data_IF_528383973695
#
_entry.id   IF_528383973695
#
_cell.length_a   1.000
_cell.length_b   1.000
_cell.length_c   1.000
_cell.angle_alpha   90.00
_cell.angle_beta   90.00
_cell.angle_gamma   90.00
#
_symmetry.space_group_name_H-M   'P 1'
#
loop_
_entity.id
_entity.type
_entity.pdbx_description
1 polymer ?
#
# COMPACT_ATOMS: atom_id res chain seq x y z
N UNK A 1 -16.09 10.00 -0.53
CA UNK A 1 -14.83 10.50 -1.04
C UNK A 1 -13.56 10.97 -0.37
N UNK A 2 -14.25 11.46 0.94
CA UNK A 2 -12.34 12.00 1.83
C UNK A 2 -11.76 10.67 2.04
N UNK A 3 -12.13 9.41 2.68
CA UNK A 3 -11.34 8.56 3.25
C UNK A 3 -10.16 8.39 2.02
N UNK A 4 -10.85 8.25 0.94
CA UNK A 4 -10.28 7.64 -0.41
C UNK A 4 -9.16 8.79 -0.42
N UNK A 5 -9.52 10.40 -1.02
CA UNK A 5 -8.75 11.20 -1.10
C UNK A 5 -7.62 11.14 -0.28
N UNK A 6 -7.49 11.07 0.90
CA UNK A 6 -6.53 10.76 2.45
C UNK A 6 -5.63 9.87 2.36
N UNK A 7 -6.02 8.74 1.79
CA UNK A 7 -5.48 7.56 1.74
C UNK A 7 -5.29 7.21 0.49
N UNK A 8 -5.03 7.83 -0.44
CA UNK A 8 -4.68 7.96 -1.80
C UNK A 8 -3.35 8.90 -1.52
N UNK A 9 -3.94 10.28 -0.80
CA UNK A 9 -2.24 10.96 -0.81
C UNK A 9 -1.27 10.16 -0.04
N UNK A 10 -1.47 9.82 1.17
CA UNK A 10 -1.09 8.99 1.95
C UNK A 10 -0.17 8.16 1.33
N UNK A 11 -0.82 6.91 0.72
CA UNK A 11 0.01 6.03 0.06
C UNK A 11 1.03 6.71 -1.63
N UNK A 12 0.33 7.46 -2.27
CA UNK A 12 1.47 8.42 -3.05
C UNK A 12 2.52 8.89 -2.34
N UNK A 13 2.56 9.66 -1.62
CA UNK A 13 3.63 10.11 -0.91
C UNK A 13 4.42 9.21 -0.21
N UNK A 14 4.04 8.07 0.31
CA UNK A 14 5.33 7.52 0.90
C UNK A 14 5.77 6.27 -0.34
N UNK A 15 5.05 6.08 -1.07
CA UNK A 15 5.42 4.81 -2.04
C UNK A 15 6.46 6.07 -2.96
N UNK A 16 6.10 6.99 -3.19
CA UNK A 16 6.83 8.32 -4.17
C UNK A 16 8.48 8.38 -3.48
N UNK A 17 8.29 8.37 -2.20
CA UNK A 17 8.96 8.65 -0.98
C UNK A 17 10.09 7.41 -1.33
N UNK A 18 9.71 6.42 -1.01
CA UNK A 18 10.21 4.84 -1.22
C UNK A 18 10.77 4.63 -2.39
N UNK A 19 10.21 4.63 -3.81
CA UNK A 19 10.50 4.02 -5.03
C UNK A 19 11.76 5.43 -5.43
N UNK A 20 11.16 6.51 -5.20
CA UNK A 20 12.55 7.54 -5.44
C UNK A 20 13.87 7.87 -5.19
N UNK A 21 13.64 7.28 -3.59
CA UNK A 21 14.94 8.31 -2.83
C UNK A 21 15.40 6.41 -1.94
N UNK A 22 14.37 5.87 -1.45
CA UNK A 22 14.76 4.83 -0.22
C UNK A 22 15.23 3.16 -0.83
N UNK A 23 14.82 2.73 -2.16
CA UNK A 23 14.14 1.89 -2.12
C UNK A 23 15.23 1.39 -3.86
N UNK A 24 15.13 2.59 -4.34
CA UNK A 24 15.79 2.83 -5.75
C UNK A 24 16.94 2.05 -6.05
N UNK A 25 18.17 2.36 -5.45
CA UNK A 25 18.99 1.48 -5.73
C UNK A 25 19.01 -0.08 -5.34
N UNK A 26 18.45 -0.44 -4.24
CA UNK A 26 18.17 -2.14 -3.71
C UNK A 26 17.24 -2.54 -4.58
N UNK A 27 16.34 -2.10 -5.21
CA UNK A 27 15.53 -2.72 -6.27
C UNK A 27 16.57 -2.87 -7.81
N UNK A 28 17.33 -2.01 -7.73
CA UNK A 28 18.00 -2.32 -9.30
C UNK A 28 18.82 -3.04 -8.76
N UNK A 29 19.64 -3.28 -8.30
CA UNK A 29 20.75 -4.25 -7.61
C UNK A 29 20.07 -5.63 -7.38
N UNK A 30 19.20 -5.68 -7.32
CA UNK A 30 18.34 -6.89 -6.51
C UNK A 30 17.70 -7.49 -7.93
N UNK A 31 17.04 -6.43 -8.44
CA UNK A 31 16.38 -6.69 -9.49
C UNK A 31 16.39 -6.34 -11.08
N UNK A 32 17.50 -5.61 -11.15
CA UNK A 32 17.71 -5.02 -12.63
C UNK A 32 17.83 -6.09 -14.04
N UNK A 33 18.18 -7.26 -13.41
CA UNK A 33 17.83 -8.15 -15.11
C UNK A 33 16.16 -8.31 -15.37
N UNK A 34 15.61 -8.20 -14.38
CA UNK A 34 14.53 -8.26 -14.31
C UNK A 34 13.19 -7.03 -14.73
N UNK A 35 13.75 -5.83 -14.47
CA UNK A 35 13.03 -4.51 -14.40
C UNK A 35 12.82 -4.19 -16.00
N UNK A 36 11.89 -3.32 -16.54
CA UNK A 36 11.81 -2.69 -17.41
C UNK A 36 12.50 -1.30 -17.67
N UNK A 37 12.71 -0.86 -18.78
CA UNK A 37 13.86 0.19 -19.02
C UNK A 37 12.97 1.24 -18.77
N UNK A 38 11.63 1.10 -18.78
CA UNK A 38 10.42 2.37 -18.36
C UNK A 38 9.51 1.81 -17.72
N UNK A 39 8.75 1.99 -16.63
CA UNK A 39 7.46 2.12 -15.73
C UNK A 39 6.41 1.71 -17.10
N UNK A 40 5.93 0.52 -16.93
CA UNK A 40 4.48 0.68 -17.55
C UNK A 40 3.32 1.55 -16.89
N UNK A 41 3.57 2.60 -16.99
CA UNK A 41 2.34 3.88 -16.50
C UNK A 41 0.73 3.38 -15.75
N UNK A 42 0.26 2.60 -17.16
CA UNK A 42 -1.04 2.08 -17.13
C UNK A 42 -1.24 1.45 -16.35
N UNK A 43 -0.80 0.23 -15.96
CA UNK A 43 -1.01 -0.47 -14.90
C UNK A 43 -0.68 -0.51 -13.31
N UNK A 44 0.32 0.48 -13.11
CA UNK A 44 0.36 1.28 -12.01
C UNK A 44 -0.43 1.76 -11.81
N UNK A 45 -1.15 3.07 -12.49
CA UNK A 45 -1.94 3.83 -12.23
C UNK A 45 -3.47 3.39 -12.18
N UNK A 46 -3.50 2.17 -12.11
CA UNK A 46 -4.49 1.03 -12.17
C UNK A 46 -4.52 0.33 -11.12
N UNK A 47 -3.61 -0.01 -10.49
CA UNK A 47 -3.18 -0.93 -8.85
C UNK A 47 -3.25 0.45 -7.87
N UNK A 48 -2.60 1.21 -8.34
CA UNK A 48 -2.95 3.07 -7.47
C UNK A 48 -4.48 2.87 -6.98
N UNK A 49 -5.03 3.29 -8.16
CA UNK A 49 -6.23 3.62 -8.18
C UNK A 49 -6.99 2.80 -7.10
N UNK A 50 -7.32 1.44 -7.69
CA UNK A 50 -8.08 0.25 -7.34
C UNK A 50 -7.26 0.05 -5.85
N UNK A 51 -6.11 0.03 -5.53
CA UNK A 51 -5.93 -0.65 -4.51
C UNK A 51 -6.48 0.33 -3.21
N UNK A 52 -6.56 1.64 -3.45
CA UNK A 52 -7.08 2.43 -2.59
C UNK A 52 -8.93 2.19 -2.49
N UNK A 53 -9.52 1.79 -3.23
CA UNK A 53 -10.88 1.21 -3.19
C UNK A 53 -10.80 0.25 -1.90
N UNK A 54 -9.88 -0.68 -2.32
CA UNK A 54 -9.85 -2.00 -1.42
C UNK A 54 -9.36 -1.53 -0.09
N UNK A 55 -8.66 -0.39 0.53
CA UNK A 55 -8.41 0.02 1.75
C UNK A 55 -9.16 0.83 2.02
N UNK A 56 -10.18 1.32 1.80
CA UNK A 56 -11.30 2.37 1.64
C UNK A 56 -12.57 0.93 2.13
N UNK A 57 -12.76 -0.20 1.30
CA UNK A 57 -13.78 -1.23 1.36
C UNK A 57 -13.48 -1.92 2.62
N UNK A 58 -12.37 -2.17 2.71
CA UNK A 58 -12.27 -3.39 3.54
C UNK A 58 -11.55 -3.19 5.16
N UNK A 59 -10.45 -1.80 4.70
CA UNK A 59 -10.48 -1.26 6.23
C UNK A 59 -10.88 0.30 6.81
N UNK A 60 -11.37 1.04 6.09
CA UNK A 60 -11.63 2.02 6.64
C UNK A 60 -13.14 2.42 6.99
N UNK A 61 -14.09 1.96 5.60
CA UNK A 61 -15.32 1.76 6.11
C UNK A 61 -15.82 0.90 7.10
N UNK A 62 -15.30 -0.04 7.55
CA UNK A 62 -15.62 -1.38 9.08
C UNK A 62 -15.36 -0.11 9.95
N UNK A 63 -14.42 0.84 10.17
CA UNK A 63 -13.63 1.23 10.97
C UNK A 63 -14.63 2.73 11.49
N UNK A 64 -15.42 2.91 10.18
CA UNK A 64 -16.20 4.28 10.40
C UNK A 64 -17.44 3.70 11.08
N UNK A 65 -18.10 2.49 11.07
CA UNK A 65 -19.60 1.65 11.86
C UNK A 65 -18.85 0.81 12.80
N UNK A 66 -17.58 1.03 13.53
CA UNK A 66 -17.73 0.10 15.02
C UNK A 66 -16.58 0.18 14.93
N UNK A 67 -15.23 0.54 14.60
CA UNK A 67 -14.04 0.31 15.00
C UNK A 67 -13.37 1.63 15.57
N UNK A 68 -11.89 1.37 15.39
CA UNK A 68 -11.32 2.36 15.94
C UNK A 68 -9.54 2.47 15.28
N UNK A 69 -8.93 3.64 15.93
CA UNK A 69 -7.63 3.62 15.22
C UNK A 69 -6.92 1.97 15.31
N UNK A 70 -6.64 1.22 16.16
CA UNK A 70 -6.17 0.30 16.85
C UNK A 70 -6.70 -1.23 15.11
N UNK A 71 -7.89 -1.20 14.78
CA UNK A 71 -8.38 -1.92 14.48
C UNK A 71 -8.20 -1.78 12.31
N UNK A 72 -7.83 -0.24 12.10
CA UNK A 72 -7.26 0.64 11.33
C UNK A 72 -6.06 -0.30 10.77
N UNK A 73 -5.38 0.31 11.79
CA UNK A 73 -4.14 -0.41 11.95
C UNK A 73 -3.49 -1.77 11.52
N UNK A 74 -4.63 -2.42 12.24
CA UNK A 74 -4.42 -3.87 12.04
C UNK A 74 -4.99 -4.51 10.74
N UNK A 75 -5.64 -3.63 10.70
CA UNK A 75 -6.50 -4.57 9.21
C UNK A 75 -6.78 -4.10 8.26
N UNK A 76 -5.53 -3.07 8.15
CA UNK A 76 -4.54 -2.06 7.27
C UNK A 76 -3.52 -2.99 6.79
N UNK A 77 -2.73 -3.17 8.08
CA UNK A 77 -1.23 -4.12 7.98
C UNK A 77 -1.53 -5.52 7.54
N UNK A 78 -2.49 -6.00 7.48
CA UNK A 78 -3.06 -7.30 7.34
C UNK A 78 -3.27 -7.51 5.58
N UNK A 79 -3.89 -6.06 5.16
CA UNK A 79 -4.35 -6.10 3.98
C UNK A 79 -2.85 -6.07 3.01
N UNK A 80 -2.31 -5.41 4.13
CA UNK A 80 -0.81 -4.71 3.23
C UNK A 80 -0.19 -6.56 2.94
N UNK A 81 -0.15 -6.86 3.95
CA UNK A 81 0.97 -8.39 4.06
C UNK A 81 0.29 -9.37 2.93
N UNK A 82 -1.30 -9.53 2.62
CA UNK A 82 -1.52 -9.87 1.30
C UNK A 82 -1.01 -9.71 0.69
N UNK A 83 -1.72 -8.43 -0.07
CA UNK A 83 -1.53 -8.00 -1.57
C UNK A 83 -0.09 -8.17 -1.48
N UNK A 84 1.32 -7.61 -0.78
CA UNK A 84 2.66 -7.53 -1.24
C UNK A 84 3.06 -9.17 -1.22
N UNK A 85 2.47 -9.90 -0.03
CA UNK A 85 3.33 -11.38 0.12
C UNK A 85 2.18 -12.22 -1.22
N UNK A 86 1.39 -11.89 -1.55
CA UNK A 86 0.46 -12.55 -2.94
C UNK A 86 1.38 -12.21 -4.37
N UNK A 87 1.75 -10.60 -4.38
CA UNK A 87 2.77 -10.26 -5.53
C UNK A 87 4.13 -11.44 -5.24
N UNK A 88 4.96 -10.70 -4.35
CA UNK A 88 6.08 -11.25 -3.86
C UNK A 88 6.15 -13.36 -4.11
N UNK A 89 5.25 -14.03 -3.27
CA UNK A 89 5.18 -15.21 -2.90
C UNK A 89 4.92 -15.84 -4.63
N UNK A 90 4.40 -15.46 -5.28
CA UNK A 90 3.87 -15.43 -6.59
C UNK A 90 4.98 -15.43 -7.68
N UNK A 91 5.58 -13.89 -7.37
CA UNK A 91 7.05 -14.03 -8.46
C UNK A 91 8.50 -15.35 -7.79
N UNK A 92 8.61 -15.13 -6.41
CA UNK A 92 9.26 -16.19 -6.33
C UNK A 92 9.40 -18.11 -6.54
N UNK A 93 7.91 -18.02 -6.59
CA UNK A 93 7.34 -19.28 -7.29
C UNK A 93 7.54 -19.07 -8.43
N UNK A 94 7.24 -18.67 -9.93
CA UNK A 94 6.73 -18.28 -11.29
C UNK A 94 8.83 -17.68 -11.79
N UNK A 95 9.41 -17.04 -11.12
CA UNK A 95 10.76 -16.25 -11.74
C UNK A 95 11.72 -16.73 -11.12
N UNK A 96 12.70 -17.15 -12.22
CA UNK A 96 14.29 -17.57 -11.59
C UNK A 96 14.93 -16.31 -11.30
N UNK A 97 15.70 -16.63 -10.18
CA UNK A 97 16.19 -15.32 -9.42
C UNK A 97 15.68 -14.37 -8.71
N UNK A 98 14.57 -14.76 -8.19
CA UNK A 98 13.65 -13.27 -7.98
C UNK A 98 14.19 -13.78 -6.28
N UNK A 99 14.58 -12.00 -5.70
CA UNK A 99 14.90 -12.22 -4.12
C UNK A 99 13.88 -12.26 -3.68
N UNK A 100 14.69 -13.11 -2.04
CA UNK A 100 13.78 -13.64 -1.26
C UNK A 100 13.86 -12.36 0.00
N UNK A 101 15.21 -11.05 -0.39
CA UNK A 101 15.19 -10.38 0.60
C UNK A 101 14.63 -9.38 -0.03
N UNK A 102 13.86 -9.04 -1.32
CA UNK A 102 13.32 -8.11 -1.69
C UNK A 102 11.75 -8.47 -1.38
N UNK A 103 11.28 -9.56 -1.18
CA UNK A 103 10.53 -9.89 -0.79
C UNK A 103 9.99 -10.00 0.98
N UNK A 104 11.16 -9.62 1.06
CA UNK A 104 10.39 -9.46 3.27
C UNK A 104 10.31 -7.69 3.13
N UNK A 105 11.40 -7.61 2.57
CA UNK A 105 11.19 -6.10 2.80
C UNK A 105 10.18 -5.40 2.07
N UNK A 106 9.60 -5.81 0.81
CA UNK A 106 8.50 -5.47 0.41
C UNK A 106 7.32 -5.79 1.23
N UNK A 107 6.82 -7.16 1.40
CA UNK A 107 5.89 -7.18 2.48
C UNK A 107 5.58 -6.51 3.91
N UNK A 108 6.76 -6.02 4.54
CA UNK A 108 7.05 -5.49 5.61
C UNK A 108 6.84 -3.97 5.12
N UNK A 109 6.94 -3.40 4.30
CA UNK A 109 6.99 -1.88 3.39
C UNK A 109 5.44 -1.98 3.25
N UNK A 110 4.57 -3.32 2.88
CA UNK A 110 3.28 -2.89 2.70
C UNK A 110 1.96 -3.22 3.54
N UNK A 111 2.81 -3.87 4.56
CA UNK A 111 2.22 -3.26 5.86
C UNK A 111 2.04 -2.20 6.49
N UNK A 112 3.21 -1.73 6.24
CA UNK A 112 3.19 -0.02 6.73
C UNK A 112 2.66 0.79 6.33
N UNK A 113 2.96 1.01 4.83
CA UNK A 113 2.40 1.91 3.67
C UNK A 113 0.66 1.74 3.81
N UNK A 114 0.10 0.32 3.75
CA UNK A 114 -1.44 0.23 3.64
C UNK A 114 -2.10 0.44 5.35
N UNK A 115 -1.20 0.53 6.47
CA UNK A 115 -1.55 0.75 7.60
C UNK A 115 -1.59 2.39 8.00
N UNK A 116 -0.73 2.81 7.51
CA UNK A 116 -0.68 4.38 7.30
C UNK A 116 -1.85 5.17 6.67
N UNK A 117 -1.64 4.59 5.56
CA UNK A 117 -2.64 5.12 4.27
C UNK A 117 -3.41 4.99 4.56
N UNK A 118 -4.47 3.79 5.39
CA UNK A 118 -5.91 3.51 6.17
C UNK A 118 -5.65 4.46 6.76
N UNK A 119 -4.96 4.85 7.79
CA UNK A 119 -4.86 5.99 9.10
C UNK A 119 -5.27 7.30 9.16
N UNK A 120 -4.54 7.52 7.67
CA UNK A 120 -4.57 9.13 7.00
C UNK A 120 -6.17 9.07 6.40
N UNK A 121 -6.68 7.86 5.67
CA UNK A 121 -7.89 8.11 5.25
C UNK A 121 -8.83 8.22 6.24
N UNK A 122 -8.78 7.22 7.47
CA UNK A 122 -9.75 7.14 8.55
C UNK A 122 -9.89 8.50 9.23
N UNK A 123 -8.73 9.02 9.24
CA UNK A 123 -8.82 10.38 9.82
C UNK A 123 -9.39 11.39 9.89
N UNK A 124 -9.10 11.62 8.50
CA UNK A 124 -9.44 12.65 7.23
C UNK A 124 -10.97 12.90 7.39
N UNK A 125 -11.82 11.41 6.88
CA UNK A 125 -12.99 10.97 6.69
C UNK A 125 -13.62 10.77 8.71
N UNK A 126 -13.06 10.80 9.67
CA UNK A 126 -13.77 10.93 11.24
C UNK A 126 -13.71 12.13 11.11
N UNK A 127 -12.70 13.15 11.19
CA UNK A 127 -12.73 14.66 11.63
C UNK A 127 -13.76 15.38 11.05
N UNK A 128 -14.69 14.74 10.05
CA UNK A 128 -15.86 15.67 9.25
C UNK A 128 -17.27 14.91 9.89
N UNK A 129 -17.17 14.10 10.10
CA UNK A 129 -18.33 13.56 10.71
C UNK A 129 -18.31 14.07 12.41
N UNK A 130 -17.37 14.49 12.87
CA UNK A 130 -17.57 15.07 14.35
C UNK A 130 -17.93 16.82 14.04
N UNK A 131 -17.93 17.44 13.05
CA UNK A 131 -18.18 18.63 12.65
C UNK A 131 -19.25 19.30 12.40
N UNK A 132 -20.22 18.11 11.62
CA UNK A 132 -22.08 18.02 11.52
C UNK A 132 -22.93 17.04 12.81
N UNK A 133 -21.97 17.46 13.82
CA UNK A 133 -22.99 17.68 14.95
C UNK A 133 -22.96 18.75 16.11
#
# INVERSE_FOLDING_TARGET
MKAYLGALFAFCVMDGLWLGFLATDFYFDSLGGLLLKEPNWPSAIIFYLGYIVGIVYFVIKPALFGGNHRSVLRDGALLGLLAYATYDMTNMATLKGWSLTVSMVDMVWGMVITAVSALAGYSFSASSLTKDR
#
